data_IF_495121669849
#
_entry.id   IF_495121669849
#
_cell.length_a   1.000
_cell.length_b   1.000
_cell.length_c   1.000
_cell.angle_alpha   90.00
_cell.angle_beta   90.00
_cell.angle_gamma   90.00
#
_symmetry.space_group_name_H-M   'P 1'
#
loop_
_entity.id
_entity.type
_entity.pdbx_description
1 polymer ?
#
# COMPACT_ATOMS: atom_id res chain seq x y z
N UNK A 1 0.95 0.00 -12.32
CA UNK A 1 2.64 0.46 -12.41
C UNK A 1 2.90 0.91 -10.90
N UNK A 2 3.81 1.40 -10.65
CA UNK A 2 4.38 1.99 -9.43
C UNK A 2 4.11 3.19 -9.44
N UNK A 3 2.94 3.90 -8.64
CA UNK A 3 2.60 4.90 -8.44
C UNK A 3 3.87 6.40 -7.64
N UNK A 4 4.43 7.08 -8.39
CA UNK A 4 5.30 8.06 -7.84
C UNK A 4 4.54 9.34 -7.18
N UNK A 5 4.68 9.21 -5.63
CA UNK A 5 4.16 10.61 -4.92
C UNK A 5 5.14 11.47 -4.43
N UNK A 6 5.55 12.78 -4.21
CA UNK A 6 6.57 13.28 -3.78
C UNK A 6 6.04 14.34 -2.72
N UNK A 7 6.48 14.11 -1.61
CA UNK A 7 5.71 14.33 -0.10
C UNK A 7 6.72 15.88 -0.31
N UNK A 8 6.52 17.25 0.78
CA UNK A 8 6.25 18.25 1.21
C UNK A 8 7.97 18.11 1.71
N UNK A 9 8.54 17.45 1.89
CA UNK A 9 10.03 17.34 2.50
C UNK A 9 10.78 16.67 1.08
N UNK A 10 9.92 16.81 0.07
CA UNK A 10 10.90 16.69 -1.29
C UNK A 10 10.86 14.82 -1.25
N UNK A 11 10.77 14.14 -0.51
CA UNK A 11 11.12 12.83 -0.57
C UNK A 11 9.89 12.30 -1.74
N UNK A 12 10.20 11.78 -2.79
CA UNK A 12 9.74 11.37 -3.54
C UNK A 12 9.60 9.50 -3.21
N UNK A 13 8.14 9.05 -2.94
CA UNK A 13 7.69 7.84 -2.74
C UNK A 13 7.03 7.18 -3.64
N UNK A 14 7.80 5.78 -4.01
CA UNK A 14 7.48 5.03 -5.29
C UNK A 14 6.67 3.86 -4.53
N UNK A 15 5.11 4.16 -4.23
CA UNK A 15 4.12 3.26 -4.13
C UNK A 15 3.82 2.05 -4.99
N UNK A 16 4.08 0.92 -4.96
CA UNK A 16 3.15 -0.23 -5.53
C UNK A 16 2.48 -1.08 -5.20
N UNK A 17 1.85 -1.87 -5.34
CA UNK A 17 0.79 -3.06 -5.12
C UNK A 17 1.94 -3.98 -4.80
N UNK A 18 2.49 -4.23 -3.75
CA UNK A 18 2.61 -5.85 -3.62
C UNK A 18 1.81 -6.85 -3.57
N UNK A 19 1.78 -7.14 -4.68
CA UNK A 19 0.85 -8.90 -5.13
C UNK A 19 1.87 -9.25 -3.84
N UNK A 20 1.25 -9.29 -2.97
CA UNK A 20 1.15 -10.92 -1.70
C UNK A 20 1.03 -11.80 -2.57
N UNK A 21 2.15 -12.49 -2.77
CA UNK A 21 2.26 -13.73 -3.69
C UNK A 21 1.11 -14.70 -2.95
N UNK A 22 -0.06 -14.49 -4.16
CA UNK A 22 -1.53 -15.17 -4.66
C UNK A 22 -0.66 -16.75 -4.98
N UNK A 23 0.07 -17.15 -4.12
CA UNK A 23 0.32 -18.26 -4.52
C UNK A 23 -0.92 -19.36 -4.54
N UNK A 24 -1.51 -19.31 -5.77
CA UNK A 24 -2.85 -20.12 -6.20
C UNK A 24 -2.86 -21.48 -5.16
N UNK A 25 -2.32 -21.89 -3.97
CA UNK A 25 -2.32 -22.78 -3.00
C UNK A 25 -4.49 -22.84 -3.31
N UNK A 26 -4.86 -23.37 -3.52
CA UNK A 26 -6.31 -23.61 -4.22
C UNK A 26 -7.13 -24.42 -2.29
N UNK A 27 -6.28 -24.46 -1.41
CA UNK A 27 -6.40 -24.96 -0.05
C UNK A 27 -6.69 -24.33 1.57
N UNK A 28 -6.70 -22.88 0.84
CA UNK A 28 -6.92 -21.87 2.22
C UNK A 28 -8.10 -21.09 1.90
N UNK A 29 -9.57 -21.31 0.94
CA UNK A 29 -10.73 -20.88 0.26
C UNK A 29 -11.75 -20.74 1.19
N UNK A 30 -11.52 -21.23 2.46
CA UNK A 30 -12.32 -21.62 3.38
C UNK A 30 -12.33 -20.13 4.65
N UNK A 31 -10.68 -19.88 4.80
CA UNK A 31 -10.50 -19.07 5.42
C UNK A 31 -10.72 -17.92 5.42
N UNK A 32 -10.35 -17.57 3.88
CA UNK A 32 -11.14 -16.11 2.69
C UNK A 32 -12.37 -15.40 2.76
N UNK A 33 -13.52 -16.86 2.97
CA UNK A 33 -14.40 -16.24 2.66
C UNK A 33 -15.04 -15.24 3.95
N UNK A 34 -14.69 -14.92 4.67
CA UNK A 34 -14.32 -13.58 5.88
C UNK A 34 -14.86 -12.57 5.65
N UNK A 35 -13.71 -11.96 4.60
CA UNK A 35 -13.84 -10.68 4.29
C UNK A 35 -13.97 -10.77 2.54
N UNK A 36 -14.59 -11.24 1.85
CA UNK A 36 -15.12 -11.06 0.52
C UNK A 36 -16.10 -10.02 0.02
N UNK A 37 -15.68 -8.71 1.26
CA UNK A 37 -16.14 -7.56 1.14
C UNK A 37 -15.05 -6.68 1.11
N UNK A 38 -14.07 -6.94 1.79
CA UNK A 38 -12.71 -5.89 1.33
C UNK A 38 -11.73 -6.35 0.31
N UNK A 39 -12.04 -5.51 -1.12
CA UNK A 39 -11.07 -5.41 -1.98
C UNK A 39 -10.25 -4.07 -1.60
N UNK A 40 -8.91 -4.80 -0.66
CA UNK A 40 -8.00 -3.94 0.38
C UNK A 40 -7.11 -4.39 -0.24
N UNK A 41 -5.73 -3.78 -1.07
CA UNK A 41 -4.33 -3.91 -1.31
C UNK A 41 -3.49 -3.74 -0.77
N UNK A 42 -2.43 -4.92 -0.57
CA UNK A 42 -1.12 -4.06 0.46
C UNK A 42 -0.15 -3.59 -1.22
N UNK A 43 -0.08 -2.30 -0.37
CA UNK A 43 0.47 -1.69 -1.08
C UNK A 43 1.91 -1.19 -0.19
N UNK A 44 2.84 -1.10 -1.24
CA UNK A 44 4.62 -0.94 -0.24
C UNK A 44 4.85 0.79 -1.24
N UNK A 45 5.07 1.64 -0.11
CA UNK A 45 5.77 2.71 -0.46
C UNK A 45 7.03 2.86 -0.11
N UNK A 46 7.53 2.68 -0.84
CA UNK A 46 9.62 3.56 -0.71
C UNK A 46 9.95 4.47 -1.03
N UNK A 47 10.44 5.29 -0.20
CA UNK A 47 10.97 6.65 -0.34
C UNK A 47 12.07 6.44 -0.84
N UNK A 48 12.56 7.31 -1.68
CA UNK A 48 13.99 7.73 -2.81
C UNK A 48 15.24 8.44 -1.83
N UNK A 49 15.59 7.40 -1.40
CA UNK A 49 16.93 7.73 -0.52
C UNK A 49 17.38 6.68 0.62
N UNK A 50 16.53 5.47 0.47
CA UNK A 50 17.15 4.80 1.10
C UNK A 50 16.32 4.71 2.76
N UNK A 51 15.60 5.33 3.14
CA UNK A 51 14.70 5.23 4.20
C UNK A 51 13.37 4.19 3.99
N UNK A 52 12.94 3.86 5.65
CA UNK A 52 12.13 2.54 5.73
C UNK A 52 11.16 2.61 5.00
N UNK A 53 10.71 1.56 3.58
CA UNK A 53 9.58 1.62 3.43
C UNK A 53 8.72 1.10 4.28
N UNK A 54 7.36 1.64 3.59
CA UNK A 54 6.44 1.44 4.97
C UNK A 54 5.12 0.68 3.86
N UNK A 55 4.24 -0.32 4.41
CA UNK A 55 3.05 -1.16 4.34
C UNK A 55 1.97 -0.89 4.46
N UNK A 56 1.43 -0.19 3.33
CA UNK A 56 -0.22 0.19 3.76
C UNK A 56 -0.94 -0.95 3.06
N UNK A 57 -2.23 -0.35 3.57
CA UNK A 57 -3.54 -1.06 3.29
C UNK A 57 -4.46 -0.30 2.93
N UNK A 58 -4.94 -0.22 1.46
CA UNK A 58 -5.19 0.56 0.87
C UNK A 58 -6.53 -0.30 -0.15
N UNK A 59 -7.56 0.74 -0.04
CA UNK A 59 -8.88 -0.07 -0.94
C UNK A 59 -8.59 -0.18 -2.56
N UNK A 60 -9.17 -1.17 -3.05
CA UNK A 60 -8.95 -1.38 -4.33
C UNK A 60 -9.16 -0.21 -5.57
N UNK A 61 -8.96 -0.13 -6.75
CA UNK A 61 -8.68 1.02 -7.16
C UNK A 61 -7.72 2.42 -6.57
N UNK A 62 -7.06 1.82 -5.33
CA UNK A 62 -6.00 2.81 -4.76
C UNK A 62 -5.62 3.87 -5.88
N UNK A 63 -5.05 3.05 -7.01
CA UNK A 63 -3.86 4.04 -8.02
C UNK A 63 -4.97 5.24 -8.55
N UNK A 64 -6.09 4.83 -8.48
CA UNK A 64 -7.03 6.09 -8.97
C UNK A 64 -7.83 7.20 -8.17
N UNK A 65 -8.18 6.21 -6.87
CA UNK A 65 -9.40 6.57 -5.73
C UNK A 65 -8.64 7.53 -5.25
N UNK A 66 -7.31 7.27 -4.54
CA UNK A 66 -6.41 8.13 -4.21
C UNK A 66 -5.53 9.00 -4.54
N UNK A 67 -5.52 10.01 -3.74
CA UNK A 67 -4.76 11.56 -4.57
C UNK A 67 -3.49 11.26 -3.98
N UNK A 68 -2.28 12.14 -4.08
CA UNK A 68 -1.03 11.74 -4.08
C UNK A 68 -1.06 12.23 -2.22
N UNK A 69 -1.82 13.43 -1.89
CA UNK A 69 -1.70 13.88 -0.68
C UNK A 69 -2.60 12.59 0.45
N UNK A 70 -3.49 11.86 0.11
CA UNK A 70 -3.93 10.87 0.46
C UNK A 70 -3.15 9.75 0.61
N UNK A 71 -2.47 9.27 -0.47
CA UNK A 71 -1.27 8.53 -0.19
C UNK A 71 -0.33 9.28 0.86
N UNK A 72 0.25 10.50 0.67
CA UNK A 72 1.31 10.72 1.77
C UNK A 72 0.66 10.82 3.28
N UNK A 73 -0.39 11.09 3.27
CA UNK A 73 -1.14 10.91 4.82
C UNK A 73 -1.02 10.06 5.63
N UNK A 74 -1.21 8.90 4.73
CA UNK A 74 -1.40 7.47 4.90
C UNK A 74 0.05 6.67 5.15
N UNK A 75 0.99 7.01 4.28
CA UNK A 75 2.86 6.71 4.63
C UNK A 75 2.85 7.60 6.03
N UNK A 76 2.67 8.29 6.37
CA UNK A 76 2.93 9.14 7.04
C UNK A 76 2.40 8.67 8.43
N UNK A 77 0.92 8.33 8.37
CA UNK A 77 0.50 7.52 9.38
C UNK A 77 0.91 6.39 10.04
N UNK A 78 0.84 5.89 9.01
CA UNK A 78 1.84 4.37 9.21
C UNK A 78 3.33 4.29 9.93
N UNK A 79 4.19 5.16 9.44
CA UNK A 79 5.53 5.60 9.80
C UNK A 79 5.38 5.56 11.57
N UNK A 80 4.54 6.61 11.01
CA UNK A 80 4.07 6.76 13.43
C UNK A 80 3.92 5.63 14.03
N UNK A 81 2.94 4.79 13.53
CA UNK A 81 2.30 4.05 14.39
C UNK A 81 3.51 2.97 14.52
N UNK A 82 4.34 2.83 13.31
CA UNK A 82 5.41 1.82 14.22
C UNK A 82 6.79 2.40 14.86
N UNK A 83 6.55 3.36 15.17
CA UNK A 83 7.95 4.28 15.69
C UNK A 83 7.42 4.31 17.12
#
# INVERSE_FOLDING_TARGET
>A
MPKEVTDAEGITWSCIQAYAGLSQTAENQEAAKVNEDKDTYRVVCTPSGGAQSVRLELQGDWESSYSDDQLLQEIAKQRQAES
#
